data_IF_066807169877
#
_entry.id   IF_066807169877
#
_cell.length_a   1.000
_cell.length_b   1.000
_cell.length_c   1.000
_cell.angle_alpha   90.00
_cell.angle_beta   90.00
_cell.angle_gamma   90.00
#
_symmetry.space_group_name_H-M   'P 1'
#
loop_
_entity.id
_entity.type
_entity.pdbx_description
1 polymer ?
#
# COMPACT_ATOMS: atom_id res chain seq x y z
N UNK A 1 -26.82 4.02 1.74
CA UNK A 1 -26.01 3.62 2.87
C UNK A 1 -25.45 2.53 2.62
N UNK A 2 -24.56 1.77 3.25
CA UNK A 2 -23.37 0.92 2.50
C UNK A 2 -24.19 -0.67 2.81
N UNK A 3 -23.45 -1.68 2.77
CA UNK A 3 -24.05 -3.31 2.61
C UNK A 3 -24.05 -3.01 4.12
N UNK A 4 -23.09 -3.01 5.14
CA UNK A 4 -23.59 -3.82 6.36
C UNK A 4 -25.11 -2.85 6.98
N UNK A 5 -24.84 -1.18 6.53
CA UNK A 5 -26.01 -0.56 6.88
C UNK A 5 -27.49 -0.95 6.68
N UNK A 6 -27.17 -1.69 5.36
CA UNK A 6 -28.71 -2.30 4.93
C UNK A 6 -29.23 -3.62 4.90
N UNK A 7 -28.09 -3.98 5.39
CA UNK A 7 -28.04 -5.19 5.81
C UNK A 7 -28.93 -5.79 7.42
N UNK A 8 -28.42 -4.63 8.09
CA UNK A 8 -29.18 -4.49 9.85
C UNK A 8 -30.56 -3.53 9.40
N UNK A 9 -30.72 -2.59 8.09
CA UNK A 9 -32.14 -1.96 8.06
C UNK A 9 -33.25 -3.04 7.58
N UNK A 10 -32.89 -4.04 7.13
CA UNK A 10 -33.25 -5.26 6.15
C UNK A 10 -33.75 -6.35 7.10
N UNK A 11 -32.97 -6.54 8.50
CA UNK A 11 -32.84 -7.02 9.37
C UNK A 11 -34.26 -6.45 10.41
N UNK A 12 -33.94 -5.42 11.05
CA UNK A 12 -34.90 -4.70 11.31
C UNK A 12 -36.54 -4.44 10.67
N UNK A 13 -36.63 -3.98 9.32
CA UNK A 13 -37.71 -3.96 8.84
C UNK A 13 -38.19 -5.56 8.91
N UNK A 14 -37.62 -6.54 8.67
CA UNK A 14 -38.49 -8.02 8.91
C UNK A 14 -39.39 -7.82 10.01
N UNK A 15 -38.45 -7.68 11.20
CA UNK A 15 -39.32 -8.05 12.46
C UNK A 15 -40.17 -6.58 12.88
N UNK A 16 -40.18 -5.59 12.39
CA UNK A 16 -41.13 -5.13 11.84
C UNK A 16 -42.70 -5.49 11.08
N UNK A 17 -41.98 -6.15 9.94
CA UNK A 17 -43.06 -6.57 9.19
C UNK A 17 -43.61 -8.03 10.03
N UNK A 18 -43.08 -9.16 10.39
CA UNK A 18 -43.43 -9.95 11.35
C UNK A 18 -43.89 -9.51 12.81
N UNK A 19 -43.62 -8.91 13.37
CA UNK A 19 -44.54 -8.29 14.56
C UNK A 19 -44.53 -7.22 14.78
N UNK A 20 -45.06 -6.03 13.72
CA UNK A 20 -44.89 -4.73 14.17
C UNK A 20 -44.44 -3.94 14.96
N UNK A 21 -44.34 -3.81 16.14
CA UNK A 21 -42.97 -3.50 17.33
C UNK A 21 -42.01 -3.84 17.58
N UNK A 22 -40.62 -3.26 17.63
CA UNK A 22 -39.17 -3.40 17.83
C UNK A 22 -38.81 -2.34 18.52
N UNK A 23 -38.51 -3.21 19.78
CA UNK A 23 -37.49 -2.24 20.46
C UNK A 23 -35.64 -2.68 20.09
N UNK A 24 -35.32 -1.88 20.03
CA UNK A 24 -34.11 -2.32 19.60
C UNK A 24 -32.99 -1.43 20.60
N UNK A 25 -32.13 -2.52 21.69
CA UNK A 25 -30.97 -1.96 22.00
C UNK A 25 -29.59 -2.52 21.66
N UNK A 26 -28.74 -0.92 21.84
CA UNK A 26 -27.56 -0.76 21.13
C UNK A 26 -26.70 -0.23 22.24
N UNK A 27 -26.29 -1.13 23.09
CA UNK A 27 -25.77 -0.46 24.55
C UNK A 27 -24.18 0.15 24.52
N UNK A 28 -23.71 -0.26 22.81
CA UNK A 28 -22.62 0.34 21.94
C UNK A 28 -22.27 1.22 21.33
N UNK A 29 -23.51 1.88 20.79
CA UNK A 29 -24.02 2.95 20.47
C UNK A 29 -23.46 2.41 18.87
N UNK A 30 -23.29 1.30 18.55
CA UNK A 30 -22.84 0.86 17.09
C UNK A 30 -23.57 1.38 16.10
N UNK A 31 -24.63 2.02 15.98
CA UNK A 31 -25.70 2.37 15.41
C UNK A 31 -26.63 3.45 15.09
N UNK A 32 -25.42 3.82 16.06
CA UNK A 32 -26.30 5.08 15.87
C UNK A 32 -26.48 6.37 15.30
N UNK A 33 -25.68 6.36 14.59
CA UNK A 33 -25.53 7.11 12.88
C UNK A 33 -26.28 6.56 12.10
N UNK A 34 -26.13 5.22 12.06
CA UNK A 34 -27.00 4.58 11.08
C UNK A 34 -29.05 4.51 11.53
N UNK A 35 -29.09 4.77 12.88
CA UNK A 35 -30.85 4.71 13.17
C UNK A 35 -31.60 6.19 12.57
N UNK A 36 -30.57 7.63 12.54
CA UNK A 36 -30.86 8.91 12.63
C UNK A 36 -31.06 8.84 11.11
N UNK A 37 -31.00 7.96 9.97
CA UNK A 37 -31.24 7.99 8.40
C UNK A 37 -32.36 6.70 7.88
N UNK A 38 -32.31 6.14 9.41
CA UNK A 38 -33.50 4.60 9.27
C UNK A 38 -34.41 5.15 8.62
N UNK A 39 -34.87 4.82 7.47
CA UNK A 39 -36.44 5.29 6.92
C UNK A 39 -36.72 3.63 6.64
N UNK A 40 -38.12 3.41 7.27
CA UNK A 40 -38.47 2.17 7.08
C UNK A 40 -40.39 2.39 6.25
N UNK A 41 -40.89 1.68 5.65
CA UNK A 41 -42.51 1.67 5.14
C UNK A 41 -43.02 2.09 5.81
N UNK A 42 -43.83 3.01 6.22
CA UNK A 42 -45.23 3.30 6.48
C UNK A 42 -44.78 2.33 8.29
N UNK A 43 -43.52 3.22 8.76
CA UNK A 43 -42.85 2.39 10.37
C UNK A 43 -42.98 3.89 10.85
N UNK A 44 -43.27 4.24 12.17
CA UNK A 44 -42.30 5.32 13.03
C UNK A 44 -41.25 4.59 13.88
N UNK A 45 -40.25 5.72 13.91
CA UNK A 45 -39.09 5.47 14.23
C UNK A 45 -38.83 6.61 15.49
N UNK A 46 -38.93 5.52 16.84
CA UNK A 46 -38.41 7.44 17.79
C UNK A 46 -37.27 6.44 18.77
N UNK A 47 -36.20 7.55 19.02
CA UNK A 47 -35.21 7.35 19.65
C UNK A 47 -35.43 7.99 21.26
N UNK A 48 -34.17 7.03 22.10
CA UNK A 48 -34.73 7.93 23.76
C UNK A 48 -33.58 8.63 23.22
N UNK A 49 -33.74 9.78 23.80
CA UNK A 49 -33.21 11.33 23.67
C UNK A 49 -33.47 11.89 25.22
N UNK A 50 -32.56 10.96 26.14
CA UNK A 50 -32.51 11.29 27.74
C UNK A 50 -33.80 10.93 28.95
N UNK A 51 -34.76 10.73 28.24
CA UNK A 51 -36.08 10.36 29.30
C UNK A 51 -36.91 9.39 28.48
N UNK A 52 -37.02 8.37 29.38
CA UNK A 52 -37.85 7.43 29.22
C UNK A 52 -39.25 8.19 28.85
N UNK A 53 -39.52 8.66 30.00
CA UNK A 53 -41.32 9.60 30.49
C UNK A 53 -41.28 10.39 28.95
N UNK A 54 -40.08 11.25 28.32
CA UNK A 54 -40.79 12.01 27.14
C UNK A 54 -40.56 10.93 26.03
N UNK A 55 -40.26 9.78 26.45
CA UNK A 55 -40.26 8.76 24.51
C UNK A 55 -41.33 7.89 24.80
N UNK A 56 -41.97 7.97 26.10
CA UNK A 56 -43.37 7.23 26.17
C UNK A 56 -44.28 8.07 26.08
N UNK A 57 -44.49 9.44 26.09
CA UNK A 57 -45.06 10.78 26.30
C UNK A 57 -45.50 10.49 24.44
N UNK A 58 -44.01 10.55 24.33
CA UNK A 58 -44.68 11.16 22.63
C UNK A 58 -45.44 9.75 21.72
N UNK A 59 -45.19 8.66 22.49
CA UNK A 59 -45.20 7.48 21.67
C UNK A 59 -47.00 7.63 22.01
N UNK A 60 -47.52 8.09 23.25
CA UNK A 60 -49.00 8.25 23.53
C UNK A 60 -49.73 9.20 22.46
N UNK A 61 -48.98 10.55 22.83
CA UNK A 61 -49.33 11.54 21.79
C UNK A 61 -49.44 11.01 20.56
N UNK A 62 -48.52 9.94 20.13
CA UNK A 62 -49.61 9.74 18.86
C UNK A 62 -50.15 8.29 18.60
N UNK A 63 -50.46 8.09 19.86
CA UNK A 63 -51.69 7.09 19.33
C UNK A 63 -51.22 6.22 18.99
N UNK A 64 -49.77 5.41 19.09
CA UNK A 64 -49.31 4.25 18.51
C UNK A 64 -49.96 3.24 19.23
N UNK A 65 -50.63 2.87 20.61
CA UNK A 65 -50.78 1.57 21.25
C UNK A 65 -52.24 1.57 21.61
N UNK A 66 -52.90 2.70 20.72
CA UNK A 66 -54.33 2.73 21.14
C UNK A 66 -55.42 1.65 20.47
N UNK A 67 -54.12 0.62 19.54
CA UNK A 67 -55.34 -0.59 18.80
C UNK A 67 -54.76 -1.42 19.43
N UNK A 68 -55.83 -2.60 18.91
CA UNK A 68 -55.54 -3.91 19.72
C UNK A 68 -54.29 -4.56 18.88
N UNK A 69 -53.88 -4.06 17.53
CA UNK A 69 -52.75 -4.94 16.92
C UNK A 69 -51.44 -3.84 16.95
N UNK A 70 -50.74 -4.64 17.36
CA UNK A 70 -49.34 -3.85 17.10
C UNK A 70 -48.50 -2.70 16.30
N UNK A 71 -48.38 -1.64 16.30
CA UNK A 71 -47.95 -0.95 15.47
C UNK A 71 -47.09 -0.84 14.84
N UNK A 72 -46.58 -0.39 13.93
CA UNK A 72 -45.33 -0.26 13.41
C UNK A 72 -44.58 0.55 13.55
N UNK A 73 -43.64 0.16 14.39
CA UNK A 73 -42.94 1.10 15.46
C UNK A 73 -41.67 0.23 16.15
N UNK A 74 -40.43 0.92 16.01
CA UNK A 74 -39.36 0.74 16.23
C UNK A 74 -38.57 1.98 17.39
N UNK A 75 -38.27 1.44 18.40
CA UNK A 75 -37.81 1.88 19.63
C UNK A 75 -36.70 1.83 19.83
N UNK A 76 -35.74 2.66 19.28
CA UNK A 76 -34.19 2.55 19.78
C UNK A 76 -33.62 3.17 20.87
N UNK A 77 -33.03 2.61 21.48
CA UNK A 77 -32.24 2.77 22.77
C UNK A 77 -30.80 2.38 22.85
N UNK A 78 -29.70 3.55 23.26
CA UNK A 78 -28.53 3.30 23.25
C UNK A 78 -27.69 3.35 24.44
N UNK A 79 -28.48 1.93 24.99
CA UNK A 79 -28.22 1.25 26.44
C UNK A 79 -28.38 0.03 26.09
N UNK A 80 -27.75 -0.84 27.28
CA UNK A 80 -28.21 -1.90 27.88
C UNK A 80 -29.56 -2.66 28.00
N UNK A 81 -30.26 -3.31 28.04
CA UNK A 81 -31.82 -3.53 28.78
C UNK A 81 -32.23 -3.12 30.10
N UNK A 82 -30.84 -4.17 30.25
CA UNK A 82 -31.15 -4.40 32.03
C UNK A 82 -30.65 -2.38 32.75
N UNK A 83 -30.36 -1.73 32.03
CA UNK A 83 -30.15 -0.48 32.50
C UNK A 83 -31.38 0.29 32.19
N UNK A 84 -32.75 0.10 31.53
CA UNK A 84 -33.66 0.83 30.95
C UNK A 84 -34.44 0.10 32.67
N UNK A 85 -34.43 0.07 33.74
CA UNK A 85 -35.13 -0.30 34.72
C UNK A 85 -36.40 -0.72 34.35
N UNK A 86 -37.09 -1.65 33.28
CA UNK A 86 -38.11 -1.69 32.10
C UNK A 86 -39.08 -0.98 31.91
N UNK A 87 -38.75 0.23 31.84
CA UNK A 87 -39.27 1.63 31.25
C UNK A 87 -40.10 1.65 30.57
N UNK A 88 -39.91 0.11 29.34
CA UNK A 88 -40.27 0.05 28.12
C UNK A 88 -40.81 -1.36 28.18
N UNK A 89 -41.44 -1.96 29.35
CA UNK A 89 -41.55 -3.41 29.50
C UNK A 89 -42.93 -3.94 28.51
N UNK A 90 -43.68 -2.63 28.57
CA UNK A 90 -45.14 -2.88 27.88
C UNK A 90 -44.95 -3.27 26.16
N UNK A 91 -44.04 -2.15 25.87
CA UNK A 91 -43.37 -2.10 24.48
C UNK A 91 -42.83 -3.41 24.02
N UNK A 92 -42.04 -4.13 24.82
CA UNK A 92 -41.36 -5.25 25.01
C UNK A 92 -42.71 -6.61 25.14
N UNK A 93 -43.31 -6.61 25.95
CA UNK A 93 -44.16 -7.18 25.77
C UNK A 93 -45.05 -7.48 24.64
N UNK A 94 -45.76 -6.29 23.95
CA UNK A 94 -46.46 -6.30 23.00
C UNK A 94 -46.17 -5.71 21.63
N UNK A 95 -44.67 -6.31 21.22
CA UNK A 95 -43.63 -6.36 20.03
C UNK A 95 -42.24 -7.31 20.22
N UNK A 96 -41.48 -7.22 19.96
CA UNK A 96 -40.46 -8.17 20.01
C UNK A 96 -38.62 -7.44 20.06
N UNK A 97 -37.54 -7.58 20.99
CA UNK A 97 -36.55 -6.61 21.61
C UNK A 97 -35.49 -7.57 20.46
N UNK A 98 -35.15 -6.62 19.96
CA UNK A 98 -33.42 -6.89 19.17
C UNK A 98 -32.51 -6.07 20.17
N UNK A 99 -31.35 -7.00 19.95
CA UNK A 99 -30.25 -6.71 20.87
C UNK A 99 -28.65 -7.35 20.65
N UNK A 100 -27.70 -7.04 21.04
CA UNK A 100 -26.43 -7.99 20.76
C UNK A 100 -26.58 -9.21 21.71
N UNK A 101 -26.40 -10.51 21.03
CA UNK A 101 -26.49 -11.92 21.45
C UNK A 101 -27.69 -12.59 21.48
N UNK A 102 -28.48 -11.55 20.98
CA UNK A 102 -30.21 -11.97 21.21
C UNK A 102 -30.68 -13.73 20.35
N UNK A 103 -31.87 -14.14 20.87
CA UNK A 103 -32.06 -15.48 20.23
C UNK A 103 -33.47 -14.78 20.18
N UNK A 104 -34.21 -15.60 18.57
CA UNK A 104 -33.58 -16.70 17.68
C UNK A 104 -32.12 -15.54 17.23
N UNK A 105 -31.14 -15.91 15.90
CA UNK A 105 -30.37 -15.03 15.44
C UNK A 105 -30.99 -14.12 14.74
N UNK A 106 -32.06 -14.06 14.00
CA UNK A 106 -32.67 -13.04 13.30
C UNK A 106 -33.30 -11.98 14.15
N UNK A 107 -33.06 -11.73 15.82
CA UNK A 107 -32.88 -11.05 16.38
C UNK A 107 -31.90 -10.12 16.60
N UNK A 108 -30.39 -10.55 16.70
CA UNK A 108 -29.21 -10.71 17.05
C UNK A 108 -28.76 -9.37 16.22
N UNK A 109 -28.33 -8.25 16.79
CA UNK A 109 -27.79 -6.99 16.46
C UNK A 109 -27.02 -7.03 16.70
N UNK A 110 -25.86 -7.98 17.26
CA UNK A 110 -23.96 -7.83 17.25
C UNK A 110 -23.36 -7.52 16.11
N UNK A 111 -23.14 -6.11 15.95
CA UNK A 111 -22.40 -5.83 14.94
C UNK A 111 -21.38 -6.61 14.54
N UNK A 112 -20.15 -7.16 15.26
CA UNK A 112 -19.58 -8.62 14.46
C UNK A 112 -20.17 -9.58 13.44
N UNK A 113 -21.56 -10.09 13.89
CA UNK A 113 -22.31 -11.03 13.27
C UNK A 113 -23.09 -10.26 11.94
N UNK A 114 -23.79 -9.42 12.57
CA UNK A 114 -24.26 -8.57 11.43
C UNK A 114 -23.32 -8.07 10.46
N UNK A 115 -21.93 -7.70 10.42
CA UNK A 115 -20.96 -7.54 9.31
C UNK A 115 -20.62 -8.79 9.03
N UNK A 116 -19.91 -10.28 9.74
CA UNK A 116 -20.14 -11.03 9.31
C UNK A 116 -21.31 -11.66 7.72
N UNK A 117 -22.02 -11.62 8.64
CA UNK A 117 -23.21 -12.10 7.45
C UNK A 117 -23.62 -11.19 5.97
N UNK A 118 -23.23 -9.83 6.87
CA UNK A 118 -23.60 -9.08 5.57
C UNK A 118 -22.31 -9.18 4.63
N UNK A 119 -21.12 -9.26 5.12
CA UNK A 119 -19.94 -9.26 4.14
C UNK A 119 -19.56 -10.43 3.36
N UNK A 120 -20.08 -12.20 4.01
CA UNK A 120 -19.72 -12.93 3.55
C UNK A 120 -19.95 -13.31 2.15
N UNK A 121 -20.92 -12.79 1.62
CA UNK A 121 -21.19 -12.73 -0.14
C UNK A 121 -20.25 -11.97 -0.94
N UNK A 122 -19.73 -11.20 -0.26
CA UNK A 122 -18.29 -10.01 -0.86
C UNK A 122 -17.20 -10.20 -0.60
N UNK A 123 -16.98 -10.91 0.26
CA UNK A 123 -15.59 -11.27 0.80
C UNK A 123 -14.47 -12.32 1.20
N UNK A 124 -16.02 -13.17 1.07
CA UNK A 124 -15.68 -14.23 1.00
C UNK A 124 -15.99 -15.25 2.58
N UNK A 125 -15.66 -16.23 2.99
CA UNK A 125 -15.99 -16.70 4.32
C UNK A 125 -14.62 -16.58 5.36
N UNK A 126 -13.30 -16.86 4.77
CA UNK A 126 -12.43 -16.42 5.47
C UNK A 126 -12.08 -15.25 5.76
N UNK A 127 -12.13 -14.42 4.96
CA UNK A 127 -12.05 -12.80 5.24
C UNK A 127 -13.61 -12.27 6.16
N UNK A 128 -14.53 -12.62 5.98
CA UNK A 128 -15.54 -12.05 6.87
C UNK A 128 -15.31 -12.66 8.54
N UNK A 129 -15.08 -13.97 8.98
CA UNK A 129 -14.45 -14.43 9.83
C UNK A 129 -13.50 -13.36 10.25
N UNK A 130 -12.30 -13.06 9.93
CA UNK A 130 -11.35 -12.10 10.23
C UNK A 130 -12.07 -10.88 10.75
N UNK A 131 -12.67 -10.05 9.80
CA UNK A 131 -13.69 -9.23 9.98
C UNK A 131 -14.37 -8.96 11.31
N UNK A 132 -15.10 -10.43 11.33
CA UNK A 132 -15.37 -10.60 12.84
C UNK A 132 -15.23 -10.07 13.97
N UNK A 133 -13.47 -11.11 13.95
CA UNK A 133 -12.65 -10.84 15.38
C UNK A 133 -12.27 -9.69 15.75
N UNK A 134 -12.45 -8.39 14.11
CA UNK A 134 -11.39 -7.37 14.51
C UNK A 134 -12.48 -6.49 15.07
N UNK A 135 -13.89 -6.44 14.32
CA UNK A 135 -15.14 -5.58 14.85
C UNK A 135 -15.54 -6.34 16.66
N UNK A 136 -15.34 -7.20 16.80
CA UNK A 136 -15.76 -7.60 18.10
C UNK A 136 -14.55 -7.51 19.12
N UNK A 137 -13.48 -6.89 18.81
CA UNK A 137 -12.35 -6.46 19.15
C UNK A 137 -12.38 -4.53 19.44
N UNK A 138 -13.41 -4.19 18.71
CA UNK A 138 -13.83 -2.69 18.70
C UNK A 138 -12.99 -2.14 17.92
N UNK A 139 -12.08 -2.56 16.75
CA UNK A 139 -11.24 -1.84 15.77
C UNK A 139 -11.60 -1.57 15.02
N UNK A 140 -12.94 -2.14 14.40
CA UNK A 140 -14.18 -1.48 13.37
C UNK A 140 -15.20 -1.31 13.13
N UNK A 141 -15.45 0.23 13.06
CA UNK A 141 -16.85 0.71 13.14
C UNK A 141 -17.86 0.17 12.38
N UNK A 142 -19.01 0.57 12.34
CA UNK A 142 -20.07 0.42 11.20
C UNK A 142 -18.93 0.49 9.77
N UNK A 143 -18.94 2.48 9.78
CA UNK A 143 -18.23 3.28 8.87
C UNK A 143 -17.26 2.82 7.88
N UNK A 144 -16.58 2.19 8.94
CA UNK A 144 -15.41 1.12 8.15
C UNK A 144 -15.86 -0.16 7.43
N UNK A 145 -16.61 -0.81 8.37
CA UNK A 145 -17.48 -1.62 7.63
C UNK A 145 -18.43 -1.63 6.19
N UNK A 146 -18.86 -0.44 6.18
CA UNK A 146 -19.54 -0.23 5.13
C UNK A 146 -18.44 0.16 3.95
N UNK A 147 -17.43 0.61 4.65
CA UNK A 147 -16.16 1.23 3.32
C UNK A 147 -15.47 -0.20 3.09
N UNK A 148 -15.62 -1.27 3.89
CA UNK A 148 -14.77 -2.13 3.26
C UNK A 148 -15.82 -3.15 2.24
N UNK A 149 -16.74 -3.06 2.25
CA UNK A 149 -18.01 -3.77 1.52
C UNK A 149 -17.85 -2.89 0.19
N UNK A 150 -17.84 -1.52 -0.05
CA UNK A 150 -17.63 -1.13 -1.49
C UNK A 150 -16.34 -1.23 -1.84
N UNK A 151 -15.44 -1.51 -1.58
CA UNK A 151 -14.43 -2.26 -2.05
C UNK A 151 -14.01 -3.52 -3.03
N UNK A 152 -15.06 -3.95 -2.73
CA UNK A 152 -15.64 -5.27 -3.47
C UNK A 152 -14.47 -6.38 -4.00
N UNK A 153 -14.34 -7.39 -3.40
CA UNK A 153 -13.95 -8.59 -3.74
C UNK A 153 -12.84 -8.73 -4.40
N UNK A 154 -11.77 -7.72 -4.61
CA UNK A 154 -10.30 -7.82 -5.04
C UNK A 154 -9.92 -8.89 -3.75
N UNK A 155 -10.15 -9.76 -3.85
CA UNK A 155 -9.61 -10.92 -2.87
C UNK A 155 -8.20 -10.58 -2.25
N UNK A 156 -8.53 -10.52 -0.98
CA UNK A 156 -7.47 -10.66 0.65
C UNK A 156 -7.19 -9.15 0.94
N UNK A 157 -7.79 -8.39 1.43
CA UNK A 157 -7.32 -7.54 1.69
C UNK A 157 -8.10 -6.40 2.26
N UNK A 158 -8.43 -6.73 3.43
CA UNK A 158 -9.23 -6.28 4.59
C UNK A 158 -8.70 -5.42 4.93
N UNK A 159 -8.01 -4.79 6.20
CA UNK A 159 -7.29 -3.69 6.91
C UNK A 159 -6.71 -2.91 6.25
N UNK A 160 -6.01 -3.36 5.85
CA UNK A 160 -4.87 -3.07 4.66
C UNK A 160 -5.33 -1.86 3.79
N UNK A 161 -6.38 -2.06 3.56
CA UNK A 161 -6.99 -1.64 2.43
C UNK A 161 -7.76 -0.11 2.46
N UNK A 162 -7.98 -0.13 4.28
CA UNK A 162 -8.99 1.05 5.02
C UNK A 162 -7.73 1.58 5.66
N UNK A 163 -6.47 1.06 6.11
CA UNK A 163 -5.20 1.97 6.23
C UNK A 163 -4.34 3.15 5.36
N UNK A 164 -4.18 1.89 4.21
CA UNK A 164 -3.34 2.75 3.23
C UNK A 164 -4.16 3.47 2.01
N UNK A 165 -5.45 3.67 2.34
CA UNK A 165 -6.64 4.08 1.25
C UNK A 165 -6.89 2.73 -0.38
N UNK A 166 -5.93 1.69 -0.23
CA UNK A 166 -5.95 1.36 -1.64
C UNK A 166 -5.63 -0.25 -1.52
N UNK A 167 -6.09 -1.05 -2.06
CA UNK A 167 -5.82 -2.28 -1.89
C UNK A 167 -4.53 -3.07 -3.12
N UNK A 168 -3.89 -1.77 -3.92
CA UNK A 168 -3.42 -2.68 -4.61
C UNK A 168 -1.55 -2.55 -3.84
N UNK A 169 -0.77 -4.35 -4.05
CA UNK A 169 0.31 -4.35 -3.00
C UNK A 169 1.28 -3.25 -3.34
N UNK A 170 1.62 -3.00 -4.76
CA UNK A 170 2.56 -2.00 -4.91
C UNK A 170 2.57 -1.11 -4.46
N UNK A 171 1.46 -0.16 -4.60
CA UNK A 171 1.07 1.06 -3.61
C UNK A 171 1.19 1.10 -1.92
N UNK A 172 0.61 0.23 -1.24
CA UNK A 172 1.04 -0.02 -0.09
C UNK A 172 2.46 -0.51 0.50
N UNK A 173 3.10 -1.67 0.10
CA UNK A 173 4.41 -1.08 0.22
C UNK A 173 5.00 -0.02 -0.43
N UNK A 174 4.86 0.61 -1.02
CA UNK A 174 5.12 2.16 -1.47
C UNK A 174 5.53 3.04 -0.39
N UNK A 175 3.93 2.66 -0.01
CA UNK A 175 3.75 3.92 1.51
C UNK A 175 4.52 3.33 2.32
N UNK A 176 4.27 2.52 2.69
CA UNK A 176 4.88 1.31 3.82
C UNK A 176 6.78 1.80 3.95
N UNK A 177 6.88 1.79 2.55
CA UNK A 177 8.67 1.93 2.43
C UNK A 177 9.10 3.60 2.53
N UNK A 178 8.43 4.39 2.23
CA UNK A 178 8.27 5.67 2.41
C UNK A 178 8.06 6.31 3.51
N UNK A 179 7.06 6.34 4.25
CA UNK A 179 7.13 6.49 6.01
C UNK A 179 6.78 5.79 6.77
N UNK A 180 6.34 6.07 7.99
CA UNK A 180 5.90 5.72 9.18
C UNK A 180 4.80 6.33 9.50
N UNK A 181 4.36 7.18 8.59
CA UNK A 181 2.52 7.65 8.72
C UNK A 181 1.37 6.73 9.14
N UNK A 182 1.24 5.93 8.67
CA UNK A 182 0.47 4.91 9.04
C UNK A 182 0.87 3.65 10.03
N UNK A 183 1.66 3.74 10.87
CA UNK A 183 2.45 2.59 11.88
C UNK A 183 1.76 2.69 13.00
N UNK A 184 1.16 3.77 13.60
CA UNK A 184 -0.35 3.92 14.52
C UNK A 184 -1.14 3.44 13.66
N UNK A 185 -1.89 3.26 12.83
CA UNK A 185 -2.81 2.82 12.14
C UNK A 185 -2.84 1.20 12.26
N UNK A 186 -1.54 0.13 11.99
CA UNK A 186 -1.31 -0.52 11.77
C UNK A 186 -1.33 -1.46 12.89
N UNK A 187 -0.89 -0.52 14.09
CA UNK A 187 -0.63 -0.97 15.71
C UNK A 187 -2.34 -1.27 15.89
N UNK A 188 -3.19 -0.06 16.00
CA UNK A 188 -3.73 -0.05 16.36
C UNK A 188 -5.41 -1.35 16.57
N UNK A 189 -5.10 -1.30 14.66
CA UNK A 189 -6.10 -2.22 13.92
C UNK A 189 -5.22 -3.73 13.83
N UNK A 190 -4.32 -3.70 14.68
CA UNK A 190 -3.72 -5.18 14.34
C UNK A 190 -3.48 -5.62 13.05
N UNK A 191 -3.22 -4.99 12.14
CA UNK A 191 -2.96 -5.28 10.56
C UNK A 191 -1.45 -5.53 10.33
N UNK A 192 -0.57 -6.14 11.16
CA UNK A 192 0.41 -6.38 11.02
C UNK A 192 0.72 -7.25 10.47
N UNK A 193 0.03 -8.46 10.89
CA UNK A 193 0.31 -10.03 10.47
C UNK A 193 -0.65 -10.24 8.89
N UNK A 194 -1.04 -9.32 8.63
CA UNK A 194 -1.74 -9.26 6.88
C UNK A 194 -1.19 -7.91 6.16
N UNK A 195 -0.36 -7.09 6.97
CA UNK A 195 0.53 -6.65 6.29
C UNK A 195 2.04 -7.72 5.54
N UNK A 196 2.37 -8.31 6.74
CA UNK A 196 3.40 -9.48 6.79
C UNK A 196 2.78 -10.90 5.68
N UNK A 197 1.99 -10.50 5.61
CA UNK A 197 1.25 -11.94 4.70
C UNK A 197 1.18 -10.93 3.20
N UNK A 198 0.89 -10.38 3.31
CA UNK A 198 1.28 -9.12 2.03
C UNK A 198 2.35 -9.60 1.40
N UNK A 199 3.33 -9.03 1.82
CA UNK A 199 4.88 -8.49 1.63
C UNK A 199 5.54 -10.17 1.48
N UNK A 200 5.21 -11.01 2.14
CA UNK A 200 5.25 -12.43 2.08
C UNK A 200 4.94 -13.36 0.36
N UNK A 201 3.69 -13.05 0.21
CA UNK A 201 2.91 -13.19 -1.18
C UNK A 201 3.28 -12.89 -2.05
N UNK A 202 3.44 -10.98 -2.19
CA UNK A 202 3.30 -10.67 -3.06
C UNK A 202 4.65 -9.81 -3.53
N UNK A 203 5.73 -10.12 -2.53
CA UNK A 203 7.41 -9.91 -2.84
C UNK A 203 8.12 -10.75 -2.60
N UNK A 204 7.46 -12.00 -2.19
CA UNK A 204 8.55 -13.29 -1.60
C UNK A 204 9.63 -12.68 -0.01
N UNK A 205 8.78 -11.74 0.68
CA UNK A 205 9.69 -11.74 1.83
C UNK A 205 8.99 -12.15 2.71
N UNK A 206 10.09 -12.95 3.46
CA UNK A 206 9.38 -13.69 4.95
C UNK A 206 10.39 -13.08 5.63
N UNK A 207 9.74 -12.60 6.92
CA UNK A 207 10.83 -11.61 8.03
C UNK A 207 10.11 -12.85 9.20
N UNK A 208 10.56 -13.65 9.77
CA UNK A 208 9.92 -14.21 10.89
C UNK A 208 10.56 -13.19 11.96
N UNK A 209 10.17 -13.39 13.38
CA UNK A 209 10.58 -13.18 14.61
C UNK A 209 10.94 -11.61 14.49
N UNK A 210 10.43 -10.50 13.10
CA UNK A 210 10.63 -9.05 13.44
C UNK A 210 9.02 -8.53 14.61
N UNK A 211 9.59 -7.56 15.15
CA UNK A 211 8.11 -7.23 16.32
C UNK A 211 7.83 -6.19 15.83
N UNK A 212 8.57 -5.12 16.11
CA UNK A 212 8.44 -3.31 15.42
C UNK A 212 8.44 -3.53 13.61
N UNK A 213 7.55 -2.81 13.34
CA UNK A 213 7.50 -2.45 11.79
C UNK A 213 8.47 -1.47 11.54
N UNK A 214 9.61 -0.48 12.35
CA UNK A 214 10.38 -0.07 11.67
C UNK A 214 11.42 -1.27 11.40
N UNK A 215 11.80 -2.39 11.92
CA UNK A 215 12.97 -3.21 11.68
C UNK A 215 12.06 -3.55 10.10
N UNK A 216 10.88 -4.38 10.67
CA UNK A 216 10.04 -5.02 9.23
C UNK A 216 10.06 -4.13 8.25
N UNK A 217 9.91 -2.82 8.21
CA UNK A 217 10.01 -1.57 6.74
C UNK A 217 11.74 -2.02 6.33
N UNK A 218 13.12 -1.93 7.22
CA UNK A 218 14.49 -1.52 7.31
C UNK A 218 14.44 -3.00 6.00
N UNK A 219 13.89 -4.06 6.71
CA UNK A 219 14.71 -5.44 6.38
C UNK A 219 13.68 -5.56 4.72
N UNK A 220 12.30 -5.21 4.88
CA UNK A 220 11.55 -5.15 3.38
C UNK A 220 12.51 -4.26 2.14
N UNK A 221 12.93 -3.35 3.09
CA UNK A 221 13.83 -2.33 1.87
C UNK A 221 14.57 -2.81 1.64
N UNK A 222 15.78 -3.93 2.20
CA UNK A 222 16.46 -4.41 1.84
C UNK A 222 16.70 -5.54 1.34
N UNK A 223 15.58 -6.38 1.42
CA UNK A 223 15.20 -7.36 0.63
C UNK A 223 14.45 -7.00 -1.26
N UNK A 224 13.87 -5.87 -1.65
CA UNK A 224 13.52 -4.88 -2.70
C UNK A 224 14.90 -4.72 -3.35
N UNK A 225 15.91 -3.78 -2.50
CA UNK A 225 17.08 -3.36 -3.47
C UNK A 225 17.78 -4.53 -3.84
N UNK A 226 18.60 -5.37 -2.88
CA UNK A 226 18.83 -6.59 -3.16
C UNK A 226 18.32 -7.26 -3.97
N UNK A 227 17.11 -7.17 -3.94
CA UNK A 227 16.33 -8.19 -5.23
C UNK A 227 16.33 -7.38 -6.68
N UNK A 228 16.22 -6.35 -7.09
CA UNK A 228 16.70 -5.14 -7.66
C UNK A 228 18.37 -5.43 -8.74
N UNK A 229 19.13 -5.18 -7.92
CA UNK A 229 20.24 -5.13 -7.80
C UNK A 229 20.94 -6.77 -8.55
N UNK A 230 20.45 -8.02 -7.46
CA UNK A 230 20.94 -9.50 -7.53
C UNK A 230 20.01 -9.78 -9.00
N UNK A 231 18.86 -9.41 -9.66
CA UNK A 231 17.99 -10.15 -10.39
C UNK A 231 18.94 -9.05 -11.69
N UNK A 232 19.65 -7.86 -11.45
CA UNK A 232 19.50 -7.17 -12.40
C UNK A 232 21.43 -7.71 -12.96
N UNK A 233 21.96 -8.37 -12.59
CA UNK A 233 23.54 -8.98 -12.50
C UNK A 233 23.37 -10.45 -13.19
N UNK A 234 22.12 -11.27 -13.04
CA UNK A 234 22.04 -12.34 -13.49
C UNK A 234 23.15 -13.25 -13.65
N UNK A 235 24.04 -14.01 -14.07
CA UNK A 235 25.14 -14.43 -13.88
C UNK A 235 26.55 -13.70 -13.39
N UNK A 236 26.62 -12.34 -13.20
CA UNK A 236 27.35 -11.64 -12.92
C UNK A 236 27.58 -11.01 -11.57
N UNK A 237 26.58 -12.28 -10.46
CA UNK A 237 26.62 -11.61 -8.98
C UNK A 237 27.84 -12.46 -8.19
N UNK A 238 28.42 -11.18 -7.93
CA UNK A 238 29.54 -11.23 -6.88
C UNK A 238 29.57 -12.36 -5.88
N UNK A 239 30.45 -13.29 -5.95
CA UNK A 239 29.95 -14.42 -4.92
C UNK A 239 29.88 -13.87 -3.43
N UNK A 240 30.08 -12.86 -2.82
CA UNK A 240 30.02 -11.97 -1.86
C UNK A 240 28.79 -11.61 -1.31
N UNK A 241 27.70 -11.84 -2.98
CA UNK A 241 26.43 -11.65 -2.56
C UNK A 241 25.63 -12.80 -2.28
N UNK A 242 25.72 -14.02 -2.96
CA UNK A 242 25.24 -15.26 -3.22
C UNK A 242 24.44 -15.63 -2.14
N UNK A 243 24.58 -14.73 -0.95
CA UNK A 243 23.88 -15.52 -0.07
C UNK A 243 22.74 -14.78 0.85
N UNK A 244 22.84 -13.49 -0.10
CA UNK A 244 21.71 -12.76 0.37
C UNK A 244 20.61 -13.27 -0.15
N UNK A 245 19.65 -13.43 1.07
CA UNK A 245 18.02 -13.46 0.59
C UNK A 245 17.65 -12.36 -0.18
N UNK A 246 16.91 -13.25 -1.31
CA UNK A 246 16.29 -12.36 -2.66
C UNK A 246 15.08 -13.03 -3.08
N UNK A 247 14.38 -12.59 -3.47
CA UNK A 247 12.93 -12.79 -4.06
C UNK A 247 13.48 -14.20 -4.94
N UNK A 248 12.97 -15.20 -5.00
CA UNK A 248 12.97 -16.57 -5.44
C UNK A 248 12.35 -16.89 -6.49
N UNK A 249 11.19 -16.48 -6.83
CA UNK A 249 9.99 -16.51 -8.25
C UNK A 249 10.03 -15.60 -8.99
N UNK A 250 9.79 -15.91 -10.15
CA UNK A 250 9.70 -14.68 -11.39
C UNK A 250 8.68 -13.14 -10.69
N UNK A 251 7.57 -13.95 -10.73
CA UNK A 251 6.47 -13.10 -10.12
C UNK A 251 7.03 -12.12 -9.06
N UNK A 252 7.60 -12.73 -8.16
CA UNK A 252 8.04 -11.80 -6.72
C UNK A 252 9.10 -10.88 -7.29
N UNK A 253 10.24 -11.54 -8.00
CA UNK A 253 11.31 -10.66 -8.56
C UNK A 253 10.76 -9.28 -9.65
N UNK A 254 10.05 -9.73 -10.25
CA UNK A 254 9.26 -8.32 -11.21
C UNK A 254 8.45 -7.83 -10.56
N UNK A 255 7.84 -7.91 -9.82
CA UNK A 255 7.51 -7.02 -8.08
C UNK A 255 8.43 -6.54 -7.48
N UNK A 256 9.23 -6.84 -7.06
CA UNK A 256 10.47 -6.00 -6.41
C UNK A 256 10.88 -4.76 -7.23
N UNK A 257 11.31 -5.23 -8.62
CA UNK A 257 11.98 -4.72 -9.41
C UNK A 257 10.73 -3.58 -9.84
N UNK A 258 9.37 -3.54 -10.23
CA UNK A 258 8.57 -2.92 -10.27
C UNK A 258 8.67 -1.78 -9.41
N UNK A 259 8.69 -2.51 -7.92
CA UNK A 259 8.60 -1.21 -6.70
C UNK A 259 9.77 -0.14 -6.24
N UNK A 260 10.75 -0.82 -6.40
CA UNK A 260 12.17 -0.36 -6.73
C UNK A 260 12.16 0.47 -7.35
N UNK A 261 11.73 0.80 -8.88
CA UNK A 261 11.43 1.54 -10.19
C UNK A 261 10.72 2.76 -9.51
N UNK A 262 9.59 1.84 -9.45
CA UNK A 262 8.46 3.26 -8.97
C UNK A 262 8.67 4.04 -7.47
N UNK A 263 9.41 3.63 -6.66
CA UNK A 263 9.72 4.14 -5.76
C UNK A 263 11.05 5.49 -6.01
N UNK A 264 11.71 5.06 -6.90
CA UNK A 264 12.75 6.18 -7.77
C UNK A 264 12.39 6.84 -8.35
N UNK A 265 11.49 6.54 -9.37
CA UNK A 265 10.86 7.83 -10.26
C UNK A 265 9.83 8.55 -9.75
N UNK A 266 9.16 8.14 -8.35
CA UNK A 266 8.06 9.25 -8.31
C UNK A 266 8.80 10.00 -7.14
N UNK A 267 8.35 11.62 -7.36
CA UNK A 267 9.06 12.61 -7.05
C UNK A 267 8.59 13.23 -5.64
N UNK A 268 8.15 12.39 -4.80
CA UNK A 268 7.53 12.51 -3.39
C UNK A 268 8.15 11.48 -2.65
N UNK A 269 8.33 10.13 -3.04
CA UNK A 269 9.39 9.08 -2.73
C UNK A 269 10.45 9.45 -2.97
N UNK A 270 11.00 10.06 -3.50
CA UNK A 270 12.62 10.50 -4.01
C UNK A 270 13.09 10.07 -2.63
N UNK A 271 13.40 10.49 -2.14
CA UNK A 271 14.10 11.07 -0.87
C UNK A 271 14.05 10.01 0.20
N UNK A 272 13.09 9.28 0.07
CA UNK A 272 13.14 7.79 1.68
C UNK A 272 13.97 7.15 0.66
N UNK A 273 13.42 7.09 -0.91
CA UNK A 273 14.37 6.19 -1.75
C UNK A 273 15.70 6.04 -1.66
N UNK A 274 16.76 7.22 -1.44
CA UNK A 274 17.42 8.12 -1.56
C UNK A 274 18.64 7.64 -0.52
N UNK A 275 17.88 7.59 0.40
CA UNK A 275 18.12 7.45 2.05
C UNK A 275 18.44 5.68 2.18
N UNK A 276 17.02 4.98 1.83
CA UNK A 276 17.48 3.19 1.69
C UNK A 276 18.90 2.52 0.86
N UNK A 277 18.67 3.31 -0.21
CA UNK A 277 19.77 2.82 -1.42
C UNK A 277 20.81 3.08 -0.68
N UNK A 278 21.41 4.30 -0.34
CA UNK A 278 22.48 4.64 0.68
C UNK A 278 22.74 3.62 1.77
N UNK A 279 21.48 3.42 2.85
CA UNK A 279 21.81 2.85 3.74
C UNK A 279 21.93 0.93 3.45
N UNK A 280 21.37 0.40 2.58
CA UNK A 280 21.77 -0.84 2.49
C UNK A 280 22.96 -1.00 1.62
N UNK A 281 23.29 -0.11 0.59
CA UNK A 281 24.68 0.24 0.01
C UNK A 281 25.83 -0.05 1.18
N UNK A 282 25.73 0.79 2.13
CA UNK A 282 26.58 0.69 3.10
C UNK A 282 26.45 -0.63 4.20
N UNK A 283 25.54 -0.94 4.73
CA UNK A 283 25.61 -2.74 5.18
C UNK A 283 25.74 -3.78 4.38
N UNK A 284 25.96 -3.79 3.37
CA UNK A 284 26.13 -4.81 2.07
C UNK A 284 28.01 -4.54 1.63
N UNK A 285 28.57 -2.95 2.22
CA UNK A 285 30.09 -2.61 1.82
C UNK A 285 30.02 -2.93 0.19
N UNK A 286 29.26 -2.57 -0.41
CA UNK A 286 29.23 -2.63 -2.28
C UNK A 286 30.22 -1.80 -2.81
N UNK A 287 30.59 -0.92 -1.95
CA UNK A 287 31.60 -0.19 -2.52
C UNK A 287 32.94 -1.02 -2.79
N UNK A 288 33.06 -2.06 -1.55
CA UNK A 288 34.10 -2.70 -1.52
C UNK A 288 34.18 -3.95 -2.91
N UNK A 289 33.13 -4.15 -3.72
CA UNK A 289 33.06 -5.18 -4.69
C UNK A 289 33.36 -4.57 -5.48
N UNK A 290 33.99 -5.39 -6.82
CA UNK A 290 34.15 -5.35 -8.10
C UNK A 290 33.02 -6.18 -8.65
N UNK A 291 32.43 -4.38 -9.83
CA UNK A 291 31.79 -5.34 -10.65
C UNK A 291 32.09 -5.08 -12.19
N UNK A 292 31.46 -5.92 -12.52
CA UNK A 292 31.71 -6.13 -14.63
C UNK A 292 31.14 -4.60 -14.78
N UNK A 293 31.57 -3.81 -15.38
CA UNK A 293 30.88 -2.85 -16.61
C UNK A 293 30.28 -3.05 -16.94
N UNK A 294 30.06 -4.15 -17.65
CA UNK A 294 29.08 -4.66 -18.91
C UNK A 294 28.03 -5.26 -17.99
N UNK A 295 27.92 -5.58 -17.19
CA UNK A 295 26.83 -6.34 -16.21
C UNK A 295 25.98 -5.14 -15.15
N UNK A 296 26.63 -4.17 -14.91
CA UNK A 296 25.88 -3.37 -14.01
C UNK A 296 25.58 -2.00 -14.99
N UNK A 297 25.76 -1.69 -16.37
CA UNK A 297 25.61 -0.89 -17.39
C UNK A 297 24.06 -0.09 -17.49
N UNK A 298 23.15 -1.37 -17.09
CA UNK A 298 21.53 -0.64 -17.60
C UNK A 298 20.67 -0.50 -15.86
N UNK A 299 22.04 -0.87 -14.85
CA UNK A 299 21.39 -0.97 -13.41
C UNK A 299 21.35 0.53 -12.52
N UNK A 300 20.81 0.68 -11.78
CA UNK A 300 20.44 2.46 -11.36
C UNK A 300 19.81 1.94 -10.14
N UNK A 301 19.77 0.62 -9.16
CA UNK A 301 19.76 0.37 -7.44
C UNK A 301 20.81 1.19 -6.55
N UNK A 302 21.70 1.24 -6.92
CA UNK A 302 22.69 2.06 -6.39
C UNK A 302 23.34 3.16 -6.47
N UNK A 303 24.38 4.11 -5.96
CA UNK A 303 24.96 4.86 -6.46
C UNK A 303 26.21 4.47 -6.58
N UNK A 304 26.44 3.88 -6.48
CA UNK A 304 28.32 3.11 -6.19
C UNK A 304 27.68 2.63 -7.57
N UNK A 305 26.90 1.91 -8.54
CA UNK A 305 27.13 1.21 -9.87
C UNK A 305 27.67 2.85 -10.63
N UNK A 306 27.09 3.90 -10.57
CA UNK A 306 27.43 5.01 -11.45
C UNK A 306 28.83 5.45 -10.56
N UNK A 307 29.35 5.23 -9.87
CA UNK A 307 30.88 5.61 -9.32
C UNK A 307 31.55 4.40 -10.14
N UNK A 308 31.08 3.22 -9.78
CA UNK A 308 32.09 2.06 -10.54
C UNK A 308 31.96 2.33 -12.10
N UNK A 309 30.78 2.77 -12.84
CA UNK A 309 31.03 2.78 -14.14
C UNK A 309 31.57 4.19 -14.60
N UNK A 310 31.62 5.41 -13.97
CA UNK A 310 32.51 6.63 -13.90
C UNK A 310 33.76 6.02 -14.15
N UNK A 311 34.11 5.40 -13.00
CA UNK A 311 35.39 4.83 -12.73
C UNK A 311 35.96 3.77 -14.14
N UNK A 312 35.00 2.83 -14.54
CA UNK A 312 35.54 2.26 -15.64
C UNK A 312 35.93 3.40 -17.18
N UNK A 313 34.93 4.29 -17.46
CA UNK A 313 35.11 5.43 -18.08
C UNK A 313 36.01 6.40 -18.27
N UNK A 314 36.96 6.68 -16.68
CA UNK A 314 37.92 7.20 -16.50
C UNK A 314 39.13 6.64 -17.03
N UNK A 315 39.14 5.05 -16.54
CA UNK A 315 40.35 4.28 -16.95
C UNK A 315 40.77 4.44 -18.54
N UNK A 316 39.42 3.98 -19.07
CA UNK A 316 39.26 3.85 -20.49
C UNK A 316 39.80 4.70 -21.18
N UNK A 317 39.17 6.05 -20.69
CA UNK A 317 39.64 7.45 -21.74
C UNK A 317 40.95 7.81 -21.30
N UNK A 318 42.13 6.98 -19.93
CA UNK A 318 43.39 7.26 -20.01
C UNK A 318 44.38 6.27 -20.32
N UNK A 319 43.68 4.69 -21.28
CA UNK A 319 44.09 4.03 -21.49
C UNK A 319 44.71 4.75 -22.66
N UNK A 320 46.31 4.51 -23.25
CA UNK A 320 47.06 5.16 -24.39
C UNK A 320 47.86 4.04 -24.98
N UNK A 321 46.65 3.65 -26.03
CA UNK A 321 46.61 2.59 -26.98
C UNK A 321 46.30 3.10 -28.45
N UNK A 322 46.98 3.40 -29.64
CA UNK A 322 46.94 4.46 -30.68
C UNK A 322 45.73 3.69 -31.47
N UNK A 323 45.23 2.65 -31.34
CA UNK A 323 43.69 1.81 -31.83
C UNK A 323 42.70 1.97 -31.21
N UNK A 324 42.88 1.38 -29.84
CA UNK A 324 42.02 0.88 -29.15
C UNK A 324 41.51 2.56 -28.49
N UNK A 325 42.35 3.41 -28.35
CA UNK A 325 41.23 4.93 -27.79
C UNK A 325 40.66 5.20 -28.85
N UNK A 326 40.57 5.00 -30.02
CA UNK A 326 39.62 6.00 -31.37
C UNK A 326 38.14 5.20 -30.95
N UNK A 327 37.96 4.03 -30.51
CA UNK A 327 36.72 2.80 -30.67
C UNK A 327 36.24 3.32 -29.01
N UNK A 328 36.99 3.23 -28.12
CA UNK A 328 36.57 3.61 -26.97
C UNK A 328 36.20 4.91 -26.24
N UNK A 329 36.71 5.94 -27.00
CA UNK A 329 35.77 7.41 -27.19
C UNK A 329 34.55 7.55 -27.67
N UNK A 330 34.08 6.86 -28.71
CA UNK A 330 32.58 6.35 -29.21
C UNK A 330 31.66 5.45 -27.95
N UNK A 331 32.15 4.55 -27.51
CA UNK A 331 31.46 3.61 -26.83
C UNK A 331 31.64 4.70 -25.10
N UNK A 332 32.70 4.69 -24.94
CA UNK A 332 32.62 5.96 -23.53
C UNK A 332 31.71 7.37 -23.53
N UNK A 333 31.56 7.87 -24.76
CA UNK A 333 30.45 9.10 -25.05
C UNK A 333 29.39 8.62 -24.91
N UNK A 334 28.80 7.22 -25.82
CA UNK A 334 27.45 6.49 -25.79
C UNK A 334 27.00 6.41 -24.47
N UNK A 335 28.04 5.66 -23.71
CA UNK A 335 28.04 5.40 -22.06
C UNK A 335 27.29 6.69 -20.89
N UNK A 336 27.86 7.59 -21.54
CA UNK A 336 27.81 8.64 -20.80
C UNK A 336 26.76 9.59 -20.92
N UNK A 337 26.53 9.59 -22.16
CA UNK A 337 25.16 10.47 -22.72
C UNK A 337 23.84 9.63 -21.87
N UNK A 338 24.36 8.37 -21.89
CA UNK A 338 22.94 7.50 -21.39
C UNK A 338 22.48 7.84 -19.96
N UNK A 339 24.23 7.71 -19.51
CA UNK A 339 23.63 8.31 -17.59
C UNK A 339 23.44 9.65 -17.18
N UNK A 340 24.44 9.99 -17.75
CA UNK A 340 23.45 11.20 -17.27
C UNK A 340 22.17 11.47 -17.39
N UNK A 341 20.84 10.91 -18.12
CA UNK A 341 19.90 10.80 -18.30
C UNK A 341 19.04 10.10 -17.10
N UNK A 342 19.72 9.32 -16.32
CA UNK A 342 19.47 8.51 -15.49
C UNK A 342 19.35 8.56 -13.87
N UNK A 343 18.94 8.06 -13.03
CA UNK A 343 17.97 8.46 -11.69
C UNK A 343 19.24 9.68 -10.73
N UNK A 344 20.23 8.63 -10.54
CA UNK A 344 21.14 9.10 -9.57
C UNK A 344 22.04 10.58 -10.29
N UNK A 345 22.04 11.00 -11.98
CA UNK A 345 22.64 12.00 -12.12
C UNK A 345 21.20 12.79 -12.04
N UNK A 346 20.07 12.52 -11.83
CA UNK A 346 19.26 13.70 -11.59
C UNK A 346 18.97 14.54 -10.11
N UNK A 347 19.46 13.25 -9.11
CA UNK A 347 19.89 13.49 -7.77
C UNK A 347 20.98 14.16 -7.12
N UNK A 348 22.20 13.81 -7.62
CA UNK A 348 23.26 13.92 -7.45
C UNK A 348 23.65 14.60 -8.33
N UNK A 349 24.02 16.28 -8.16
CA UNK A 349 24.56 16.91 -9.07
C UNK A 349 26.46 17.08 -9.23
N UNK A 350 27.15 16.28 -8.20
CA UNK A 350 29.00 15.68 -8.48
C UNK A 350 28.28 14.24 -9.49
N UNK A 351 27.88 13.76 -9.32
CA UNK A 351 27.77 12.41 -10.75
C UNK A 351 27.32 12.96 -12.01
N UNK A 352 26.07 13.98 -11.71
CA UNK A 352 26.09 14.79 -13.04
C UNK A 352 27.26 15.16 -13.34
N UNK A 353 27.61 15.88 -13.05
CA UNK A 353 28.83 16.95 -13.07
C UNK A 353 29.87 16.05 -13.93
N UNK A 354 30.46 14.77 -13.38
CA UNK A 354 31.74 13.96 -13.65
C UNK A 354 30.88 13.52 -15.03
N UNK A 355 29.80 12.90 -14.90
CA UNK A 355 29.59 12.46 -16.29
C UNK A 355 30.01 13.05 -17.33
N UNK A 356 28.97 14.44 -17.22
CA UNK A 356 28.93 15.65 -17.97
C UNK A 356 30.53 16.12 -18.89
N UNK A 357 31.39 16.03 -17.42
CA UNK A 357 32.99 15.98 -17.99
C UNK A 357 33.47 14.24 -18.85
N UNK A 358 33.21 13.76 -18.74
CA UNK A 358 33.59 12.14 -18.91
C UNK A 358 33.11 12.48 -20.59
N UNK A 359 32.01 12.76 -20.90
CA UNK A 359 31.34 12.72 -21.83
C UNK A 359 32.18 13.92 -22.91
N UNK A 360 32.52 15.22 -22.44
CA UNK A 360 32.86 16.66 -22.99
C UNK A 360 34.35 16.13 -23.48
N UNK A 361 35.06 14.86 -22.41
CA UNK A 361 36.43 14.82 -22.52
C UNK A 361 36.51 13.32 -23.72
N UNK A 362 35.63 12.67 -24.01
CA UNK A 362 35.12 11.64 -24.93
C UNK A 362 35.14 12.44 -25.82
N UNK A 363 34.80 13.42 -26.12
CA UNK A 363 34.04 14.29 -27.43
C UNK A 363 35.45 15.13 -28.10
N UNK A 364 35.87 15.20 -27.02
CA UNK A 364 37.09 16.46 -27.30
C UNK A 364 38.18 14.98 -27.97
N UNK A 365 38.58 14.17 -27.90
CA UNK A 365 39.38 12.84 -28.17
C UNK A 365 39.09 12.20 -29.73
N UNK A 366 37.49 12.20 -29.61
CA UNK A 366 37.31 11.66 -30.73
C UNK A 366 37.58 13.05 -31.91
N UNK A 367 37.20 13.94 -31.56
CA UNK A 367 37.53 15.41 -32.66
C UNK A 367 39.30 15.08 -32.68
N UNK A 368 39.78 15.24 -31.87
CA UNK A 368 41.15 15.15 -32.00
C UNK A 368 41.24 14.09 -33.10
N UNK A 369 41.09 12.97 -32.74
CA UNK A 369 41.41 11.94 -33.92
C UNK A 369 40.57 12.20 -35.03
N UNK A 370 39.65 12.73 -35.64
CA UNK A 370 39.23 13.11 -36.30
C UNK A 370 40.13 14.12 -37.47
N UNK A 371 40.32 15.43 -36.49
CA UNK A 371 41.41 16.26 -37.36
C UNK A 371 42.60 15.35 -37.47
N UNK A 372 43.66 14.45 -36.52
CA UNK A 372 44.36 13.59 -37.16
C UNK A 372 44.41 13.37 -38.20
N UNK A 373 43.34 12.54 -38.54
CA UNK A 373 43.11 11.11 -39.73
C UNK A 373 43.05 12.66 -40.61
N UNK A 374 42.48 13.32 -40.75
CA UNK A 374 42.42 14.44 -42.23
C UNK A 374 43.53 14.94 -42.83
N UNK A 375 44.50 15.10 -41.12
CA UNK A 375 45.61 16.12 -41.64
C UNK A 375 46.92 14.90 -42.31
N UNK A 376 46.57 13.36 -41.76
CA UNK A 376 47.69 12.45 -42.17
C UNK A 376 46.83 12.28 -43.84
N UNK A 377 45.39 12.33 -44.20
CA UNK A 377 45.45 12.39 -45.71
C UNK A 377 45.67 13.58 -46.56
N UNK A 378 45.85 14.57 -45.75
CA UNK A 378 46.16 16.17 -46.63
C UNK A 378 47.29 15.97 -47.76
N UNK A 379 46.85 16.48 -48.84
CA UNK A 379 47.72 16.21 -49.88
C UNK A 379 49.55 16.74 -49.60
N UNK A 380 50.68 16.64 -49.57
CA UNK A 380 51.88 17.03 -48.76
C UNK A 380 52.35 17.95 -49.96
N UNK A 381 51.52 18.70 -50.98
CA UNK A 381 52.13 19.79 -51.36
C UNK A 381 50.79 20.38 -52.28
N UNK A 382 51.49 22.22 -52.33
CA UNK A 382 50.96 23.39 -52.90
C UNK A 382 50.10 23.40 -54.69
N UNK A 383 50.57 22.44 -54.85
CA UNK A 383 50.28 22.15 -56.47
C UNK A 383 48.46 20.82 -56.11
N UNK A 384 48.52 20.18 -54.89
CA UNK A 384 47.12 18.99 -55.15
C UNK A 384 46.82 20.01 -54.40
N UNK A 385 46.46 20.98 -53.77
CA UNK A 385 45.75 21.97 -53.13
C UNK A 385 44.66 23.06 -54.12
N UNK A 386 44.92 22.82 -55.24
CA UNK A 386 44.74 24.12 -56.47
C UNK A 386 43.81 23.28 -57.18
N UNK A 387 43.38 21.74 -57.03
CA UNK A 387 42.68 20.65 -58.33
C UNK A 387 41.56 20.24 -57.33
N UNK A 388 41.16 20.85 -56.69
CA UNK A 388 39.55 21.10 -56.11
C UNK A 388 39.03 22.36 -56.11
#
# INVERSE_FOLDING_TARGET
>A
MGIVSEYVRNLIAKQVDDNGLVVWYDPDGAYSEAVEVLDLPDTTVLRYDGSFVRLRWEIDQKKLMDSEEPPRLVVYVPMAQEETHHALIELEAAGVVMQPGQQPPSRNTRLAVVARNALKSVLGDETAAHVEKQTEAGKLTLADLNALADKGGEISKGVIALIFGTGNPQEVALSFLDSDRFDESVIKKEAKGELEELLRRDFGFDAPDVTELTDLRRRFARHVLMTDLVSGLDDAVPSKLSSVPVASTPPTTDACKALSKAWRLRRDTRESYVAAARQVEQEFGLAALEFDPKAIEGLETFPIIEKALLRHAENRLLEKTDLSARQAGGEILTLAESRLSRFWCDVEPRLQARWALVASAAEVLLEADRVEQALKRAPASVTGMIKE
#
